data_IF_948439745576
#
_entry.id   IF_948439745576
#
_cell.length_a   1.000
_cell.length_b   1.000
_cell.length_c   1.000
_cell.angle_alpha   90.00
_cell.angle_beta   90.00
_cell.angle_gamma   90.00
#
_symmetry.space_group_name_H-M   'P 1'
#
loop_
_entity.id
_entity.type
_entity.pdbx_description
1 polymer ?
#
# COMPACT_ATOMS: atom_id res chain seq x y z
N UNK A 1 3.08 -15.28 17.73
CA UNK A 1 3.03 -13.86 17.46
C UNK A 1 3.98 -12.92 16.88
N UNK A 2 5.21 -14.08 17.04
CA UNK A 2 6.45 -13.07 15.73
C UNK A 2 6.40 -13.71 14.72
N UNK A 3 5.62 -14.87 14.01
CA UNK A 3 5.45 -15.40 12.84
C UNK A 3 3.86 -14.81 11.91
N UNK A 4 3.04 -14.00 12.98
CA UNK A 4 1.97 -13.51 12.44
C UNK A 4 2.26 -11.97 11.50
N UNK A 5 3.61 -11.46 12.39
CA UNK A 5 4.38 -10.04 12.43
C UNK A 5 4.86 -10.16 10.88
N UNK A 6 5.75 -11.10 10.48
CA UNK A 6 5.96 -11.61 9.24
C UNK A 6 5.06 -12.41 7.90
N UNK A 7 4.28 -12.78 8.33
CA UNK A 7 3.09 -13.19 7.46
C UNK A 7 2.13 -12.03 6.73
N UNK A 8 1.78 -10.85 7.80
CA UNK A 8 1.47 -9.80 7.58
C UNK A 8 2.47 -8.67 6.88
N UNK A 9 3.42 -8.80 6.94
CA UNK A 9 4.14 -8.34 6.11
C UNK A 9 4.65 -8.59 4.89
N UNK A 10 5.15 -9.83 4.72
CA UNK A 10 4.82 -10.53 3.13
C UNK A 10 4.00 -10.60 2.35
N UNK A 11 2.48 -10.34 3.39
CA UNK A 11 1.02 -10.45 2.45
C UNK A 11 0.87 -8.96 2.03
N UNK A 12 1.27 -8.01 3.16
CA UNK A 12 1.29 -6.26 2.37
C UNK A 12 2.26 -6.55 0.98
N UNK A 13 3.39 -7.14 1.44
CA UNK A 13 4.21 -6.97 0.19
C UNK A 13 3.81 -7.34 -1.61
N UNK A 14 3.02 -9.08 -1.12
CA UNK A 14 2.42 -9.56 -1.89
C UNK A 14 1.32 -8.99 -2.57
N UNK A 15 0.22 -8.42 -1.63
CA UNK A 15 -0.48 -7.21 -2.45
C UNK A 15 0.08 -6.14 -3.43
N UNK A 16 1.03 -5.68 -2.89
CA UNK A 16 1.52 -4.50 -3.67
C UNK A 16 1.61 -5.07 -5.16
N UNK A 17 2.52 -6.10 -5.17
CA UNK A 17 3.10 -6.76 -6.25
C UNK A 17 2.14 -7.04 -7.24
N UNK A 18 1.36 -7.36 -6.63
CA UNK A 18 -0.48 -8.22 -6.79
C UNK A 18 -0.85 -6.81 -8.07
N UNK A 19 -0.92 -5.70 -7.39
CA UNK A 19 -1.47 -4.54 -7.65
C UNK A 19 -0.48 -3.62 -8.94
N UNK A 20 0.46 -3.94 -8.46
CA UNK A 20 1.27 -3.68 -9.62
C UNK A 20 1.69 -4.40 -11.34
N UNK A 21 1.07 -5.63 -11.11
CA UNK A 21 1.09 -6.42 -12.37
C UNK A 21 -0.36 -5.94 -12.58
N UNK A 22 -1.45 -5.84 -11.72
CA UNK A 22 -2.98 -6.36 -12.24
C UNK A 22 -3.56 -4.31 -12.62
N UNK A 23 -2.97 -3.62 -11.82
CA UNK A 23 -3.41 -2.33 -12.31
C UNK A 23 -2.87 -1.85 -13.66
N UNK A 24 -1.75 -2.01 -14.38
CA UNK A 24 -1.57 -1.84 -15.63
C UNK A 24 -2.59 -1.61 -17.07
N UNK A 25 -2.97 -3.44 -16.18
CA UNK A 25 -3.69 -4.58 -17.47
C UNK A 25 -4.75 -3.77 -17.57
N UNK A 26 -5.63 -3.19 -16.13
CA UNK A 26 -7.11 -2.58 -16.23
C UNK A 26 -7.34 -1.36 -17.14
N UNK A 27 -6.41 -0.49 -17.25
CA UNK A 27 -6.78 0.51 -18.06
C UNK A 27 -7.47 1.45 -16.99
N UNK A 28 -7.41 1.79 -15.71
CA UNK A 28 -8.14 2.43 -14.59
C UNK A 28 -7.28 3.21 -13.77
N UNK A 29 -5.91 3.28 -14.44
CA UNK A 29 -4.61 4.01 -13.81
C UNK A 29 -3.83 4.86 -14.82
N UNK A 30 -4.38 5.82 -15.31
CA UNK A 30 -3.49 6.39 -16.68
C UNK A 30 -2.24 7.22 -15.82
N UNK A 31 -1.44 6.78 -15.65
CA UNK A 31 0.12 7.30 -15.30
C UNK A 31 0.90 6.38 -14.29
N UNK A 32 0.12 5.26 -13.86
CA UNK A 32 0.47 3.92 -12.85
C UNK A 32 1.62 3.55 -13.85
N UNK A 33 2.64 3.15 -13.44
CA UNK A 33 3.90 2.81 -14.55
C UNK A 33 4.38 1.99 -13.72
N UNK A 34 5.18 0.41 -13.70
CA UNK A 34 5.88 -0.38 -13.06
C UNK A 34 6.93 -0.62 -13.87
N UNK A 35 8.28 -0.27 -14.20
CA UNK A 35 9.32 -0.46 -15.24
C UNK A 35 9.95 -2.11 -15.74
N UNK A 36 9.70 -2.78 -14.45
CA UNK A 36 9.59 -4.85 -14.31
C UNK A 36 9.64 -5.01 -12.96
N UNK A 37 9.46 -6.31 -13.09
CA UNK A 37 9.98 -7.40 -11.82
C UNK A 37 10.68 -6.36 -10.58
N UNK A 38 11.60 -6.23 -11.07
CA UNK A 38 12.79 -5.76 -10.14
C UNK A 38 12.76 -4.27 -9.30
N UNK A 39 11.69 -3.49 -10.08
CA UNK A 39 11.64 -2.04 -10.06
C UNK A 39 10.31 -2.72 -9.07
N UNK A 40 9.21 -3.56 -9.20
CA UNK A 40 8.19 -4.12 -7.95
C UNK A 40 9.15 -4.42 -6.88
N UNK A 41 9.84 -5.59 -6.80
CA UNK A 41 10.64 -5.83 -5.74
C UNK A 41 11.00 -4.33 -4.63
N UNK A 42 12.15 -3.71 -5.44
CA UNK A 42 12.13 -2.36 -4.29
C UNK A 42 11.16 -1.62 -4.26
N UNK A 43 10.22 -1.65 -4.76
CA UNK A 43 8.99 -0.48 -4.37
C UNK A 43 8.39 -1.10 -3.36
N UNK A 44 7.97 -2.58 -3.19
CA UNK A 44 7.48 -3.74 -2.08
C UNK A 44 8.35 -2.92 -0.87
N UNK A 45 9.81 -3.51 -1.18
CA UNK A 45 10.88 -3.10 0.29
C UNK A 45 10.54 -1.51 0.99
N UNK A 46 10.95 -0.81 -0.42
CA UNK A 46 10.33 0.84 -0.01
C UNK A 46 9.12 0.70 1.08
N UNK A 47 8.30 0.61 0.20
CA UNK A 47 6.85 1.16 0.81
C UNK A 47 6.69 -0.11 2.52
N UNK A 48 7.26 -1.13 2.16
CA UNK A 48 7.18 -1.61 3.61
C UNK A 48 7.59 -0.85 4.76
N UNK A 49 9.11 -0.52 4.42
CA UNK A 49 9.57 -0.18 5.11
C UNK A 49 8.97 1.25 5.68
N UNK A 50 8.15 2.32 4.65
CA UNK A 50 8.03 3.60 4.39
C UNK A 50 6.38 3.27 5.96
N UNK A 51 6.19 2.09 5.79
CA UNK A 51 5.05 1.85 6.26
C UNK A 51 4.99 1.19 7.88
N UNK A 52 6.12 0.71 8.33
CA UNK A 52 6.79 0.49 9.50
C UNK A 52 7.12 2.35 10.15
N UNK A 53 7.61 2.99 9.53
CA UNK A 53 8.09 4.48 9.80
C UNK A 53 7.37 5.83 9.36
N UNK A 54 7.04 5.75 8.39
CA UNK A 54 6.40 7.18 7.96
C UNK A 54 4.89 7.08 8.24
N UNK A 55 4.24 6.00 8.08
CA UNK A 55 2.95 5.91 8.17
C UNK A 55 2.21 5.81 9.89
N UNK A 56 3.31 5.48 10.80
CA UNK A 56 3.26 5.78 12.31
C UNK A 56 3.20 7.23 12.80
N UNK A 57 4.14 7.58 12.08
CA UNK A 57 3.83 8.85 12.54
C UNK A 57 3.45 10.08 12.33
N UNK A 58 3.09 10.20 10.21
CA UNK A 58 1.71 10.53 10.02
C UNK A 58 0.63 9.92 10.58
N UNK A 59 0.12 8.69 10.99
CA UNK A 59 -0.99 8.76 11.75
C UNK A 59 -0.94 9.12 12.86
N UNK A 60 -0.07 9.76 13.96
CA UNK A 60 0.39 10.03 15.25
C UNK A 60 -0.48 11.53 15.23
N UNK A 61 0.58 11.76 14.38
CA UNK A 61 0.33 13.34 13.73
C UNK A 61 -0.93 14.04 13.06
N UNK A 62 -1.71 13.23 12.53
CA UNK A 62 -3.01 13.08 11.84
C UNK A 62 -3.90 13.32 12.55
N UNK A 63 -3.80 11.61 13.61
CA UNK A 63 -4.88 11.48 14.63
C UNK A 63 -5.93 12.68 15.03
N UNK A 64 -5.92 13.60 15.72
CA UNK A 64 -7.07 14.63 15.48
C UNK A 64 -7.87 15.33 14.14
N UNK A 65 -6.97 15.46 12.91
CA UNK A 65 -7.66 15.21 12.03
C UNK A 65 -8.52 14.16 11.85
N UNK A 66 -7.86 12.74 11.69
CA UNK A 66 -8.16 11.59 11.16
C UNK A 66 -9.87 11.58 11.99
N UNK A 67 -9.66 11.74 13.54
CA UNK A 67 -10.95 11.62 14.13
C UNK A 67 -12.17 12.82 14.04
N UNK A 68 -11.49 14.31 13.15
CA UNK A 68 -12.63 14.76 12.78
C UNK A 68 -13.57 14.27 11.08
N UNK A 69 -12.33 13.58 10.47
CA UNK A 69 -12.86 13.25 9.33
C UNK A 69 -13.46 11.80 9.31
N UNK A 70 -13.61 11.20 10.54
CA UNK A 70 -14.36 9.67 10.76
C UNK A 70 -13.12 9.14 10.34
N UNK A 71 -11.96 8.98 10.22
CA UNK A 71 -10.88 8.47 9.86
C UNK A 71 -10.97 8.31 8.16
N UNK A 72 -11.29 8.97 7.30
CA UNK A 72 -11.38 9.63 5.67
C UNK A 72 -9.83 9.62 5.53
N UNK A 73 -9.36 10.38 6.28
CA UNK A 73 -7.82 11.15 6.59
C UNK A 73 -6.66 9.89 5.74
N UNK A 74 -7.09 9.20 6.59
CA UNK A 74 -6.45 7.67 6.68
C UNK A 74 -5.88 7.12 5.25
N UNK A 75 -7.31 7.24 4.63
CA UNK A 75 -6.71 7.35 3.04
C UNK A 75 -5.74 7.99 2.54
N UNK A 76 -5.90 9.41 2.71
CA UNK A 76 -4.77 10.47 2.19
C UNK A 76 -3.71 9.67 3.25
N UNK A 77 -3.41 9.15 4.04
CA UNK A 77 -1.82 8.80 4.43
C UNK A 77 -1.25 7.88 3.82
N UNK A 78 -2.55 6.62 3.40
CA UNK A 78 -1.43 5.82 2.31
C UNK A 78 -1.52 5.57 1.08
N UNK A 79 -2.08 6.80 0.56
CA UNK A 79 -1.48 7.96 -0.62
C UNK A 79 -0.20 8.60 -0.64
N UNK A 80 0.07 8.91 0.34
CA UNK A 80 1.01 9.88 0.73
C UNK A 80 2.25 8.72 0.54
N UNK A 81 1.97 7.75 1.54
CA UNK A 81 3.01 6.26 1.45
C UNK A 81 3.19 6.25 -0.18
N UNK A 82 2.18 5.73 -0.67
CA UNK A 82 2.52 5.36 -2.11
C UNK A 82 3.63 6.41 -2.93
N UNK A 83 3.07 7.75 -2.79
CA UNK A 83 3.70 8.85 -3.81
C UNK A 83 5.32 8.96 -3.05
N UNK A 84 5.26 8.33 -1.83
CA UNK A 84 6.76 8.02 -1.15
C UNK A 84 7.43 7.50 -1.80
N UNK A 85 6.84 6.41 -2.26
CA UNK A 85 7.51 4.93 -2.92
C UNK A 85 7.95 5.44 -4.01
N UNK A 86 7.00 6.01 -4.78
CA UNK A 86 7.12 7.02 -5.96
C UNK A 86 8.37 7.61 -6.10
N UNK A 87 8.57 8.67 -5.46
CA UNK A 87 9.60 9.54 -5.28
C UNK A 87 10.92 8.45 -4.85
N UNK A 88 10.42 7.87 -4.25
CA UNK A 88 12.29 6.92 -3.63
C UNK A 88 12.35 5.28 -4.66
N UNK A 89 11.50 5.20 -5.18
CA UNK A 89 11.77 3.91 -6.47
C UNK A 89 11.79 4.07 -7.85
N UNK A 90 13.14 4.35 -8.77
CA UNK A 90 13.09 4.74 -9.79
C UNK A 90 12.13 3.59 -10.75
N UNK A 91 11.22 3.90 -11.24
CA UNK A 91 10.47 2.51 -11.97
C UNK A 91 9.37 2.47 -11.43
N UNK A 92 8.86 3.09 -10.82
CA UNK A 92 7.34 2.42 -9.94
C UNK A 92 6.74 4.39 -10.20
N UNK A 93 6.01 4.59 -10.96
CA UNK A 93 5.26 5.27 -10.83
C UNK A 93 4.20 5.66 -10.95
N UNK A 94 3.46 6.25 -9.83
CA UNK A 94 1.56 6.57 -9.55
C UNK A 94 1.11 7.09 -10.18
N UNK A 95 1.71 8.21 -10.95
CA UNK A 95 1.18 9.40 -12.09
C UNK A 95 0.41 10.71 -11.05
N UNK A 96 0.55 10.36 -9.78
CA UNK A 96 -0.01 11.51 -9.05
C UNK A 96 -0.64 11.42 -8.26
N UNK A 97 -1.44 12.07 -7.12
CA UNK A 97 -1.81 11.98 -5.73
C UNK A 97 -3.72 11.72 -6.13
N UNK A 98 -4.29 12.11 -6.90
CA UNK A 98 -5.76 10.88 -7.22
C UNK A 98 -5.48 9.57 -7.49
N UNK A 99 -4.54 9.43 -8.33
CA UNK A 99 -4.14 8.22 -8.44
C UNK A 99 -3.29 7.12 -7.06
N UNK A 100 -2.77 7.71 -6.26
CA UNK A 100 -2.28 6.91 -5.44
C UNK A 100 -3.47 6.98 -4.29
N UNK A 101 -4.27 7.82 -4.00
CA UNK A 101 -5.43 8.02 -3.30
C UNK A 101 -6.58 6.28 -4.10
N UNK A 102 -6.64 6.50 -5.15
CA UNK A 102 -7.95 5.05 -6.19
C UNK A 102 -6.56 3.82 -5.78
N UNK A 103 -5.39 4.07 -5.96
CA UNK A 103 -4.41 2.49 -5.58
C UNK A 103 -4.48 2.34 -4.31
N UNK A 104 -4.30 3.39 -3.21
CA UNK A 104 -4.31 3.02 -1.91
C UNK A 104 -5.82 2.01 -1.35
N UNK A 105 -6.75 2.66 -1.85
CA UNK A 105 -8.09 1.79 -1.77
C UNK A 105 -7.82 0.28 -2.09
N UNK A 106 -7.64 0.16 -3.45
CA UNK A 106 -7.41 -1.00 -4.12
C UNK A 106 -6.40 -2.05 -2.91
N UNK A 107 -5.31 -1.37 -2.81
CA UNK A 107 -4.58 -1.56 -2.04
C UNK A 107 -5.07 -2.48 -0.55
N UNK A 108 -5.57 -1.33 0.07
CA UNK A 108 -6.36 -1.35 1.33
C UNK A 108 -7.26 -2.69 1.31
N UNK A 109 -8.53 -3.04 -0.23
CA UNK A 109 -9.53 -3.36 -0.33
C UNK A 109 -8.45 -5.31 -0.28
N UNK A 110 -7.74 -5.41 -1.53
CA UNK A 110 -7.24 -6.38 -1.50
C UNK A 110 -6.07 -7.12 -0.72
N UNK A 111 -5.71 -6.28 0.47
CA UNK A 111 -4.80 -6.28 1.52
C UNK A 111 -5.95 -6.86 2.68
N UNK A 112 -7.34 -6.40 2.70
CA UNK A 112 -8.29 -6.73 3.79
C UNK A 112 -8.81 -8.46 3.42
N UNK A 113 -8.89 -8.62 1.72
CA UNK A 113 -9.65 -9.73 1.98
C UNK A 113 -8.47 -11.14 1.54
N UNK A 114 -7.45 -10.97 1.12
CA UNK A 114 -6.43 -11.51 1.48
C UNK A 114 -5.77 -11.61 3.10
N UNK A 115 -6.12 -10.98 4.01
CA UNK A 115 -5.93 -11.05 5.33
C UNK A 115 -7.62 -12.41 6.09
N UNK A 116 -8.35 -11.77 5.17
CA UNK A 116 -9.61 -12.61 5.56
C UNK A 116 -9.70 -13.78 5.64
N UNK A 117 -8.83 -13.89 4.16
CA UNK A 117 -8.51 -15.66 3.47
C UNK A 117 -7.55 -16.38 4.16
N UNK A 118 -6.45 -16.02 4.38
CA UNK A 118 -5.59 -16.04 5.39
C UNK A 118 -5.42 -16.56 6.76
N UNK A 119 -6.67 -15.49 7.32
CA UNK A 119 -6.81 -15.40 9.31
C UNK A 119 -8.18 -16.56 9.20
N UNK A 120 -8.96 -17.11 8.30
CA UNK A 120 -9.83 -18.10 7.82
C UNK A 120 -9.24 -19.44 7.75
N UNK A 121 -7.97 -19.85 7.79
CA UNK A 121 -7.12 -20.91 8.24
C UNK A 121 -6.67 -21.16 9.41
N UNK A 122 -6.84 -20.44 10.45
CA UNK A 122 -5.54 -20.40 11.81
C UNK A 122 -6.60 -20.81 13.03
N UNK A 123 -8.26 -20.99 12.39
CA UNK A 123 -9.47 -20.87 13.69
C UNK A 123 -9.87 -22.63 13.70
N UNK A 124 -8.81 -23.77 14.34
CA UNK A 124 -8.32 -24.85 14.77
C UNK A 124 -7.69 -24.81 16.10
#
# INVERSE_FOLDING_TARGET
MMLRLLVRWALGALTLLAIAYVAPSLGILPGFHVAGFGAALVAVVVLSLLNLTVRPILKWLSLPITCLTFGLFTLVINAVVMLLTDALVAGFEVGGFLNAVIVSVIYAVVTALLYGLVEGDQKD
#
